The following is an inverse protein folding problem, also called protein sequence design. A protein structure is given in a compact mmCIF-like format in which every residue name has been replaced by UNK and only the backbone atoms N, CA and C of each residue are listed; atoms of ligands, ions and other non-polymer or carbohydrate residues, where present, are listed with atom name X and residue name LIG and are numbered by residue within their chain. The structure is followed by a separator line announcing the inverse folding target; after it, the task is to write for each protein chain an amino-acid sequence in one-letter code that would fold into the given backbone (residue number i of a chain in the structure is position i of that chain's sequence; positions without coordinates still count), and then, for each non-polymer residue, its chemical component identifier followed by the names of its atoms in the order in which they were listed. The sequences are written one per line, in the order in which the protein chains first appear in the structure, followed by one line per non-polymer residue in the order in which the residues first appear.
data_IF_406939955277
#
_entry.id   IF_406939955277
#
_cell.length_a   1.000
_cell.length_b   1.000
_cell.length_c   1.000
_cell.angle_alpha   90.00
_cell.angle_beta   90.00
_cell.angle_gamma   90.00
#
_symmetry.space_group_name_H-M   'P 1'
#
loop_
_entity.id
_entity.type
_entity.pdbx_description
1 polymer ?
#
# COMPACT_ATOMS: atom_id res chain seq x y z
N UNK A 1 -9.00 57.67 -52.64
CA UNK A 1 -9.80 57.56 -51.69
C UNK A 1 -10.53 56.57 -51.94
N UNK A 2 -10.99 55.54 -51.05
CA UNK A 2 -12.21 54.75 -50.66
C UNK A 2 -12.82 53.69 -51.91
N UNK A 3 -12.74 52.40 -52.09
CA UNK A 3 -13.11 51.62 -51.82
C UNK A 3 -14.52 51.15 -52.72
N UNK A 4 -14.59 49.96 -53.41
CA UNK A 4 -14.72 48.89 -53.41
C UNK A 4 -15.58 47.84 -52.76
N UNK A 5 -16.51 46.83 -53.14
CA UNK A 5 -16.68 46.01 -53.39
C UNK A 5 -16.52 44.83 -52.64
N UNK A 6 -16.80 43.35 -52.70
CA UNK A 6 -17.99 42.63 -53.85
C UNK A 6 -19.02 42.05 -52.86
N UNK A 7 -20.31 41.35 -53.41
CA UNK A 7 -20.65 41.21 -54.31
C UNK A 7 -20.73 39.49 -54.86
N UNK A 8 -22.16 38.45 -54.91
CA UNK A 8 -21.84 37.33 -55.32
C UNK A 8 -21.58 36.29 -55.14
N UNK A 9 -21.78 34.82 -55.21
CA UNK A 9 -22.98 34.05 -55.17
C UNK A 9 -22.90 32.91 -56.34
N UNK A 10 -22.52 31.45 -55.94
CA UNK A 10 -22.69 30.62 -57.45
C UNK A 10 -21.97 29.48 -56.40
N UNK A 11 -22.65 28.63 -56.10
CA UNK A 11 -23.71 27.41 -57.17
C UNK A 11 -23.00 26.52 -57.97
N UNK A 12 -22.67 25.50 -57.32
CA UNK A 12 -22.27 23.71 -58.02
C UNK A 12 -23.30 23.01 -57.25
N UNK A 13 -23.86 22.13 -58.11
CA UNK A 13 -24.44 20.61 -57.18
C UNK A 13 -23.71 19.37 -57.91
N UNK A 14 -23.72 18.19 -57.17
CA UNK A 14 -23.13 16.97 -57.74
C UNK A 14 -23.82 16.14 -56.92
N UNK A 15 -24.89 14.74 -57.28
CA UNK A 15 -25.42 13.74 -56.94
C UNK A 15 -24.72 12.68 -57.24
N UNK A 16 -24.54 11.96 -55.83
CA UNK A 16 -24.25 10.53 -55.40
C UNK A 16 -24.73 9.66 -54.50
N UNK A 17 -25.90 8.55 -55.73
CA UNK A 17 -26.49 7.69 -54.91
C UNK A 17 -25.22 6.22 -55.07
N UNK A 18 -24.96 5.81 -53.77
CA UNK A 18 -24.27 4.63 -53.72
C UNK A 18 -24.76 4.12 -52.61
N UNK A 19 -25.14 2.79 -52.42
CA UNK A 19 -25.24 1.49 -51.58
C UNK A 19 -24.37 0.58 -51.13
N UNK A 20 -24.30 1.18 -49.94
CA UNK A 20 -23.42 0.40 -49.32
C UNK A 20 -24.12 0.10 -47.68
N UNK A 21 -23.73 -1.41 -47.35
CA UNK A 21 -24.47 -1.95 -45.86
C UNK A 21 -22.66 -2.18 -45.05
N UNK A 22 -22.39 -1.14 -44.20
CA UNK A 22 -21.36 -1.85 -42.84
C UNK A 22 -21.82 -0.65 -41.51
N UNK A 23 -21.83 -1.81 -40.62
CA UNK A 23 -21.90 -1.26 -39.23
C UNK A 23 -21.40 -0.07 -38.98
N UNK A 24 -22.00 1.02 -38.46
CA UNK A 24 -21.47 2.46 -37.42
C UNK A 24 -20.65 1.85 -36.24
N UNK A 25 -19.54 1.91 -36.34
CA UNK A 25 -18.33 1.82 -35.52
C UNK A 25 -18.62 3.23 -34.53
N UNK A 26 -18.98 2.84 -33.11
CA UNK A 26 -19.53 3.76 -32.03
C UNK A 26 -18.36 4.19 -31.55
N UNK A 27 -17.22 5.04 -31.65
CA UNK A 27 -15.94 5.80 -31.41
C UNK A 27 -16.82 6.35 -29.81
N UNK A 28 -16.26 5.52 -28.81
CA UNK A 28 -16.58 5.91 -27.46
C UNK A 28 -15.30 7.06 -27.42
N UNK A 29 -15.34 8.31 -27.15
CA UNK A 29 -14.57 9.42 -26.73
C UNK A 29 -14.38 8.73 -25.20
N UNK A 30 -13.40 8.28 -24.73
CA UNK A 30 -13.11 8.11 -23.17
C UNK A 30 -12.40 9.65 -22.56
N UNK A 31 -13.25 10.47 -22.24
CA UNK A 31 -13.29 11.68 -21.30
C UNK A 31 -12.36 11.15 -20.31
N UNK A 32 -10.78 11.23 -20.15
CA UNK A 32 -9.73 10.89 -18.98
C UNK A 32 -10.37 12.18 -18.17
N UNK A 33 -10.92 11.93 -17.00
CA UNK A 33 -11.04 13.03 -16.08
C UNK A 33 -9.59 13.13 -15.33
N UNK A 34 -9.02 14.04 -15.73
CA UNK A 34 -7.74 14.59 -15.15
C UNK A 34 -8.22 15.29 -14.07
N UNK A 35 -8.25 15.18 -12.78
CA UNK A 35 -8.75 15.90 -11.55
C UNK A 35 -7.44 16.62 -11.40
N UNK A 36 -7.56 17.49 -10.11
CA UNK A 36 -6.52 18.78 -9.84
C UNK A 36 -6.67 19.15 -8.56
N UNK A 37 -6.26 18.57 -7.51
CA UNK A 37 -5.80 18.89 -6.22
C UNK A 37 -7.01 19.26 -5.29
N UNK A 38 -6.35 19.53 -4.11
CA UNK A 38 -6.72 19.65 -2.35
C UNK A 38 -7.94 18.64 -1.67
N UNK A 39 -8.07 17.68 -2.54
CA UNK A 39 -8.77 16.29 -2.09
C UNK A 39 -7.92 14.90 -1.47
N UNK A 40 -7.45 14.76 -0.16
CA UNK A 40 -6.52 13.81 0.35
C UNK A 40 -7.47 12.62 0.43
N UNK A 41 -8.67 12.67 0.07
CA UNK A 41 -9.21 11.29 -0.08
C UNK A 41 -10.19 11.53 -1.17
N UNK A 42 -9.36 10.33 -2.29
CA UNK A 42 -10.05 10.30 -3.63
C UNK A 42 -11.66 10.28 -3.42
N UNK A 43 -12.25 11.07 -4.54
CA UNK A 43 -13.48 11.05 -4.86
C UNK A 43 -14.26 9.76 -5.48
N UNK A 44 -14.10 9.01 -4.38
CA UNK A 44 -14.40 7.37 -4.92
C UNK A 44 -15.32 7.04 -3.81
N UNK A 45 -16.44 6.42 -3.74
CA UNK A 45 -17.57 5.81 -3.18
C UNK A 45 -16.88 4.60 -2.44
N UNK A 46 -16.24 4.39 -1.50
CA UNK A 46 -15.99 3.37 -0.64
C UNK A 46 -16.93 2.79 -0.09
N UNK A 47 -16.91 1.29 -0.51
CA UNK A 47 -18.53 0.24 0.33
C UNK A 47 -18.43 0.15 1.83
N UNK A 48 -19.57 0.03 2.18
CA UNK A 48 -19.98 -0.08 3.46
C UNK A 48 -18.91 -1.36 4.49
N UNK A 49 -18.34 -0.99 5.13
CA UNK A 49 -18.00 -1.98 5.76
C UNK A 49 -16.76 -1.67 7.05
N UNK A 50 -15.94 -2.98 6.75
CA UNK A 50 -15.06 -2.08 8.36
C UNK A 50 -13.75 -2.47 7.14
N UNK A 51 -12.54 -1.50 7.56
CA UNK A 51 -11.48 -1.10 7.09
C UNK A 51 -10.34 -1.54 8.20
N UNK A 52 -9.00 -1.25 7.30
CA UNK A 52 -7.91 -1.78 8.86
C UNK A 52 -6.62 -1.69 8.19
N UNK A 53 -5.60 -0.62 8.26
CA UNK A 53 -4.27 0.09 8.38
C UNK A 53 -3.64 -0.65 9.45
N UNK A 54 -1.96 0.47 8.79
CA UNK A 54 -1.36 0.30 9.74
C UNK A 54 0.00 1.48 9.13
N UNK A 55 0.83 1.88 10.18
CA UNK A 55 1.63 2.91 9.79
C UNK A 55 3.35 2.21 10.03
N UNK A 56 3.70 2.13 9.95
CA UNK A 56 5.19 1.59 10.22
C UNK A 56 6.29 2.41 9.92
N UNK A 57 7.49 2.48 10.54
CA UNK A 57 8.46 3.48 10.66
C UNK A 57 9.87 3.12 11.18
N UNK A 58 11.19 2.70 10.99
CA UNK A 58 12.15 2.21 11.85
C UNK A 58 12.56 0.72 12.46
N UNK A 59 11.47 0.19 11.88
CA UNK A 59 11.49 -1.42 11.80
C UNK A 59 10.58 -1.55 12.97
N UNK A 60 9.59 -0.80 13.04
CA UNK A 60 8.38 -0.74 14.05
C UNK A 60 6.90 -0.56 13.54
N UNK A 61 6.10 -1.25 13.88
CA UNK A 61 4.85 -0.48 13.62
C UNK A 61 3.74 0.09 14.90
N UNK A 62 3.96 0.98 14.53
CA UNK A 62 4.02 2.50 15.52
C UNK A 62 2.41 3.06 15.27
N UNK A 63 1.89 2.33 14.43
CA UNK A 63 -0.50 2.56 14.69
C UNK A 63 -0.50 1.33 13.64
N UNK A 64 -1.42 0.42 14.28
CA UNK A 64 -2.78 -0.23 13.63
C UNK A 64 -4.02 0.25 14.38
N UNK A 65 -5.04 1.07 13.38
CA UNK A 65 -6.24 1.07 13.33
C UNK A 65 -7.20 0.28 12.53
N UNK A 66 -8.64 0.24 12.97
CA UNK A 66 -9.94 -0.13 12.16
C UNK A 66 -11.00 1.20 12.84
N UNK A 67 -11.68 0.80 11.30
CA UNK A 67 -12.39 1.23 11.48
C UNK A 67 -13.85 1.47 10.65
N UNK A 68 -14.98 2.02 10.64
CA UNK A 68 -16.18 0.93 9.42
C UNK A 68 -16.43 2.43 8.78
N UNK A 69 -16.95 2.05 7.19
CA UNK A 69 -17.75 3.23 6.68
C UNK A 69 -19.06 2.79 6.73
N UNK A 70 -20.24 3.74 7.16
CA UNK A 70 -21.25 3.81 6.89
C UNK A 70 -22.05 4.84 6.14
N UNK A 71 -22.56 4.81 4.82
CA UNK A 71 -22.64 5.92 4.07
C UNK A 71 -21.70 6.86 3.50
N UNK A 72 -20.47 6.44 4.18
CA UNK A 72 -19.27 7.32 3.85
C UNK A 72 -18.82 7.91 5.22
N UNK A 73 -19.33 7.42 6.27
CA UNK A 73 -19.48 8.26 7.52
C UNK A 73 -18.13 7.30 8.52
N UNK A 74 -17.23 7.62 8.68
CA UNK A 74 -16.61 6.95 9.94
C UNK A 74 -17.49 6.55 11.78
N UNK A 75 -17.36 5.38 11.43
CA UNK A 75 -17.62 4.73 12.80
C UNK A 75 -16.73 3.44 13.49
N UNK A 76 -16.96 3.12 14.59
CA UNK A 76 -16.95 1.94 15.25
C UNK A 76 -15.02 2.31 15.64
N UNK A 77 -14.20 3.23 15.19
CA UNK A 77 -12.68 3.64 15.50
C UNK A 77 -11.98 3.10 16.56
N UNK A 78 -10.96 2.07 16.13
CA UNK A 78 -10.46 1.40 17.62
C UNK A 78 -8.86 1.94 16.94
N UNK A 79 -8.00 1.94 17.80
CA UNK A 79 -6.70 1.56 18.19
C UNK A 79 -6.42 0.43 18.25
N UNK A 80 -5.95 -0.64 17.11
CA UNK A 80 -5.11 -2.31 17.23
C UNK A 80 -4.27 -2.32 18.07
N UNK A 81 -2.89 -1.00 17.84
CA UNK A 81 -1.58 -1.11 18.34
C UNK A 81 -1.15 0.38 18.19
N UNK A 82 -0.79 1.13 19.24
CA UNK A 82 -0.67 2.28 19.51
C UNK A 82 0.91 2.37 20.02
N UNK A 83 1.74 2.00 19.46
CA UNK A 83 3.37 1.84 20.12
C UNK A 83 4.59 3.06 19.85
N UNK A 84 5.34 3.68 20.42
CA UNK A 84 6.51 4.16 20.20
C UNK A 84 7.45 4.30 21.17
N UNK A 85 8.75 4.27 21.03
CA UNK A 85 10.10 4.21 21.50
C UNK A 85 9.95 3.27 22.94
N UNK A 86 9.51 1.97 22.47
CA UNK A 86 9.23 0.92 23.48
C UNK A 86 8.46 0.59 24.45
N UNK A 87 7.44 1.53 24.08
CA UNK A 87 5.67 1.52 25.12
C UNK A 87 4.80 1.10 23.98
N UNK A 88 3.93 0.64 24.04
CA UNK A 88 2.64 0.44 23.68
C UNK A 88 1.57 1.21 24.41
N UNK A 89 1.04 2.12 24.07
CA UNK A 89 0.29 2.92 24.72
C UNK A 89 -1.20 2.32 25.30
N UNK A 90 -1.83 1.40 25.18
CA UNK A 90 -2.50 0.40 24.68
C UNK A 90 -2.60 -0.52 26.04
N UNK A 91 -1.28 -0.90 26.56
CA UNK A 91 -1.04 -1.67 27.75
C UNK A 91 -0.44 -0.39 28.82
N UNK A 92 -0.90 0.87 29.27
CA UNK A 92 -0.39 1.89 29.64
C UNK A 92 -1.47 1.90 31.10
N UNK A 93 -1.36 1.87 32.63
CA UNK A 93 -2.40 2.47 33.52
C UNK A 93 -2.90 3.97 33.20
N UNK A 94 -3.61 4.14 34.22
CA UNK A 94 -4.01 6.10 34.63
C UNK A 94 -2.31 6.57 35.33
N UNK A 95 -1.51 5.56 36.13
CA UNK A 95 -0.66 6.42 36.73
C UNK A 95 0.87 6.23 36.30
N UNK A 96 0.72 6.23 34.81
CA UNK A 96 1.85 6.10 33.55
C UNK A 96 2.12 7.45 33.30
N UNK A 97 3.25 7.60 33.25
CA UNK A 97 3.68 9.40 32.68
C UNK A 97 3.56 9.31 31.22
N UNK A 98 2.97 8.00 30.47
CA UNK A 98 3.00 8.78 28.97
C UNK A 98 0.93 8.79 28.78
N UNK A 99 0.13 8.52 29.78
CA UNK A 99 -1.41 8.30 29.75
C UNK A 99 -1.99 9.20 29.40
N UNK A 100 -1.14 10.45 29.46
CA UNK A 100 -1.81 12.09 28.54
C UNK A 100 -2.13 11.60 26.98
N UNK A 101 -1.04 10.94 27.16
CA UNK A 101 -0.81 10.74 25.29
C UNK A 101 -1.44 9.75 24.87
N UNK A 102 -2.29 8.90 25.52
CA UNK A 102 -3.06 8.05 25.29
C UNK A 102 -4.70 8.53 25.19
N UNK A 103 -4.43 9.60 26.41
CA UNK A 103 -5.88 10.47 26.06
C UNK A 103 -6.35 11.21 25.20
N UNK A 104 -5.26 11.89 24.83
CA UNK A 104 -4.88 12.92 23.74
C UNK A 104 -5.11 11.62 22.45
N UNK A 105 -4.61 10.44 22.29
CA UNK A 105 -4.84 9.56 21.03
C UNK A 105 -6.88 9.15 21.21
N UNK A 106 -7.25 9.03 22.38
CA UNK A 106 -8.40 8.70 22.43
C UNK A 106 -9.08 9.91 21.71
N UNK A 107 -9.38 11.15 21.75
CA UNK A 107 -9.54 12.39 21.46
C UNK A 107 -9.96 12.19 20.33
N UNK A 108 -8.53 11.92 19.58
CA UNK A 108 -8.76 12.07 18.05
C UNK A 108 -10.32 10.62 17.30
N UNK A 109 -10.06 9.52 18.00
CA UNK A 109 -11.37 8.78 17.93
C UNK A 109 -12.66 9.29 18.04
N UNK A 110 -12.59 10.26 19.31
CA UNK A 110 -13.96 11.08 19.76
C UNK A 110 -14.26 11.78 18.55
N UNK A 111 -12.92 12.67 17.91
CA UNK A 111 -13.28 13.36 17.14
C UNK A 111 -13.78 13.05 15.86
N UNK A 112 -13.55 11.73 15.06
CA UNK A 112 -13.64 11.38 13.57
C UNK A 112 -14.70 10.61 13.99
N UNK A 113 -15.71 9.84 14.88
CA UNK A 113 -16.48 8.85 15.48
C UNK A 113 -17.98 9.95 14.58
N UNK A 114 -18.61 9.31 13.41
CA UNK A 114 -19.65 10.10 13.04
C UNK A 114 -19.55 10.86 12.10
N UNK A 115 -18.21 11.24 11.86
CA UNK A 115 -18.02 12.49 10.80
C UNK A 115 -17.70 11.47 9.60
N UNK A 116 -18.06 12.85 8.04
CA UNK A 116 -17.56 11.63 6.90
C UNK A 116 -15.74 11.61 6.60
N UNK A 117 -15.72 10.50 5.87
CA UNK A 117 -14.29 9.99 5.78
C UNK A 117 -13.02 11.76 5.35
N UNK A 118 -13.84 12.75 4.58
CA UNK A 118 -12.94 13.48 4.21
C UNK A 118 -11.93 14.27 5.71
N UNK A 119 -12.82 13.95 6.71
CA UNK A 119 -12.37 14.51 8.14
C UNK A 119 -10.99 14.29 8.66
N UNK A 120 -10.22 13.55 8.36
CA UNK A 120 -8.86 12.25 8.46
C UNK A 120 -7.71 13.67 8.11
N UNK A 121 -8.77 14.38 7.20
CA UNK A 121 -7.57 16.05 6.67
C UNK A 121 -7.55 17.03 7.89
N UNK A 122 -8.24 17.08 8.75
CA UNK A 122 -8.25 17.53 9.99
C UNK A 122 -7.28 16.83 10.70
N UNK A 123 -6.58 15.91 11.19
CA UNK A 123 -5.65 15.52 11.39
C UNK A 123 -4.19 15.86 10.86
N UNK A 124 -3.87 17.02 10.15
CA UNK A 124 -2.86 17.46 9.62
C UNK A 124 -2.75 19.02 10.31
N UNK A 125 -3.69 19.25 11.02
CA UNK A 125 -4.00 20.34 12.55
C UNK A 125 -4.67 20.03 13.64
N UNK A 126 -3.78 18.64 14.60
CA UNK A 126 -4.82 18.25 16.22
C UNK A 126 -4.81 19.37 16.60
N UNK A 127 -4.13 20.15 16.92
CA UNK A 127 -3.89 21.46 17.91
C UNK A 127 -5.39 22.39 17.77
N UNK A 128 -6.33 22.65 16.97
CA UNK A 128 -7.63 22.62 16.73
C UNK A 128 -8.69 22.20 17.30
N UNK A 129 -8.23 20.50 17.52
CA UNK A 129 -9.59 19.85 18.39
C UNK A 129 -8.56 18.80 19.87
N UNK A 130 -7.63 18.62 19.82
CA UNK A 130 -6.97 17.79 20.85
C UNK A 130 -6.67 18.78 22.28
N UNK A 131 -6.81 18.59 23.16
CA UNK A 131 -6.99 19.65 24.07
C UNK A 131 -5.68 18.86 25.10
N UNK A 132 -4.43 20.28 25.07
CA UNK A 132 -3.55 19.97 25.94
C UNK A 132 -3.60 19.55 26.97
N UNK A 133 -2.42 18.45 27.69
CA UNK A 133 -2.76 17.52 28.72
C UNK A 133 -1.52 17.35 29.34
N UNK A 134 -1.24 17.90 30.37
CA UNK A 134 -0.43 17.67 31.25
C UNK A 134 0.76 18.93 30.50
N UNK A 135 2.18 18.57 30.08
CA UNK A 135 3.12 18.73 29.18
C UNK A 135 3.07 18.09 28.16
N UNK A 136 1.86 17.79 27.02
CA UNK A 136 2.26 16.93 25.90
C UNK A 136 0.65 17.72 25.23
N UNK A 137 1.27 18.74 24.32
CA UNK A 137 0.24 19.60 23.42
C UNK A 137 -0.47 18.86 22.35
N UNK A 138 -1.56 19.14 22.15
CA UNK A 138 -2.57 18.32 20.83
C UNK A 138 -1.22 18.25 19.51
N UNK A 139 -0.19 18.73 19.30
CA UNK A 139 0.88 18.36 18.51
C UNK A 139 1.98 17.23 19.00
N UNK A 140 1.66 17.03 20.10
CA UNK A 140 2.51 15.57 20.58
C UNK A 140 1.74 14.50 19.48
N UNK A 141 0.32 14.32 19.50
CA UNK A 141 -0.42 13.53 18.13
C UNK A 141 0.50 13.69 17.13
N UNK A 142 1.24 12.32 16.55
CA UNK A 142 1.76 12.51 15.22
C UNK A 142 0.43 12.46 14.23
N UNK A 143 -0.30 13.39 13.90
CA UNK A 143 -1.75 12.87 13.34
C UNK A 143 -1.90 12.48 11.45
N UNK A 144 -0.35 13.12 10.87
CA UNK A 144 0.13 12.78 9.74
C UNK A 144 0.03 10.78 9.43
N UNK A 145 0.33 10.26 10.77
CA UNK A 145 0.48 8.88 11.31
C UNK A 145 -0.78 8.06 11.04
N UNK A 146 -1.52 8.58 11.65
CA UNK A 146 -2.98 8.14 11.74
C UNK A 146 -3.62 8.19 10.44
N UNK A 147 -3.23 9.17 9.28
CA UNK A 147 -3.88 9.83 7.98
C UNK A 147 -3.34 8.53 6.99
N UNK A 148 -1.92 8.22 7.66
CA UNK A 148 -0.85 7.33 6.85
C UNK A 148 -1.93 5.42 6.94
N UNK A 149 -2.31 5.88 8.21
CA UNK A 149 -2.76 4.48 8.82
C UNK A 149 -4.06 3.78 8.42
N UNK A 150 -4.66 4.89 7.85
CA UNK A 150 -6.11 5.11 7.48
C UNK A 150 -6.15 5.05 5.98
N UNK A 151 -5.31 5.80 5.05
CA UNK A 151 -5.12 5.55 3.64
C UNK A 151 -4.80 4.08 3.40
N UNK A 152 -3.77 3.72 4.33
CA UNK A 152 -3.13 2.54 4.33
C UNK A 152 -4.19 1.16 4.46
N UNK A 153 -5.19 1.71 5.03
CA UNK A 153 -6.55 0.79 5.37
C UNK A 153 -7.35 0.78 4.28
N UNK A 154 -7.49 2.12 4.01
CA UNK A 154 -8.53 2.19 2.35
C UNK A 154 -7.73 1.60 1.61
N UNK A 155 -6.87 1.49 0.96
CA UNK A 155 -6.11 1.45 -0.06
C UNK A 155 -6.34 0.01 -0.11
N UNK A 156 -5.99 -0.99 0.91
CA UNK A 156 -5.98 -2.62 0.94
C UNK A 156 -7.96 -3.21 0.59
N UNK A 157 -8.57 -2.25 0.81
CA UNK A 157 -9.79 -2.60 -0.01
C UNK A 157 -10.36 -3.01 1.53
N UNK A 158 -11.88 -3.38 1.37
CA UNK A 158 -12.44 -3.68 2.58
C UNK A 158 -11.94 -5.08 3.49
N UNK A 159 -11.67 -4.94 4.98
CA UNK A 159 -11.43 -5.81 6.12
C UNK A 159 -12.70 -6.91 6.08
N UNK A 160 -13.85 -6.40 5.96
CA UNK A 160 -14.82 -6.99 6.51
C UNK A 160 -15.80 -6.45 5.24
N UNK A 161 -16.96 -6.34 4.46
CA UNK A 161 -17.86 -6.30 3.63
C UNK A 161 -19.22 -6.33 4.83
N UNK A 162 -20.14 -5.65 4.67
CA UNK A 162 -21.31 -5.24 5.47
C UNK A 162 -22.78 -5.30 4.67
N UNK A 163 -22.47 -5.53 3.43
CA UNK A 163 -23.54 -5.92 2.71
C UNK A 163 -23.22 -6.13 1.05
N UNK A 164 -24.21 -5.75 0.06
CA UNK A 164 -22.81 -6.20 -1.29
C UNK A 164 -21.89 -5.06 -1.33
N UNK A 165 -20.90 -5.68 -2.40
CA UNK A 165 -19.63 -4.46 -2.27
C UNK A 165 -18.80 -5.08 -3.52
N UNK A 166 -18.53 -4.06 -3.77
CA UNK A 166 -17.69 -3.75 -5.14
C UNK A 166 -16.62 -4.98 -5.23
N UNK A 167 -16.59 -6.27 -6.30
CA UNK A 167 -15.47 -6.69 -6.84
C UNK A 167 -14.73 -6.23 -8.58
N UNK A 168 -15.39 -4.87 -8.45
CA UNK A 168 -14.01 -4.49 -9.84
C UNK A 168 -13.05 -4.20 -9.16
N UNK A 169 -11.61 -5.01 -10.17
CA UNK A 169 -10.70 -4.82 -9.90
C UNK A 169 -10.17 -4.11 -11.19
N UNK A 170 -8.96 -3.44 -11.34
CA UNK A 170 -8.16 -3.22 -12.59
C UNK A 170 -6.97 -4.12 -13.18
N UNK A 171 -6.97 -4.19 -14.52
CA UNK A 171 -5.75 -5.11 -15.33
C UNK A 171 -4.59 -4.62 -14.79
N UNK A 172 -3.86 -5.52 -14.55
CA UNK A 172 -2.71 -5.36 -13.82
C UNK A 172 -1.34 -5.84 -14.81
N UNK A 173 -0.52 -5.33 -15.15
CA UNK A 173 1.02 -5.80 -15.46
C UNK A 173 1.01 -7.56 -15.53
N UNK A 174 1.45 -8.32 -16.53
CA UNK A 174 2.21 -9.11 -16.58
C UNK A 174 3.85 -9.24 -15.74
N UNK A 175 3.68 -10.01 -14.03
CA UNK A 175 4.91 -10.27 -13.59
C UNK A 175 4.48 -10.48 -12.21
N UNK A 176 5.68 -10.54 -11.18
CA UNK A 176 5.53 -11.04 -9.73
C UNK A 176 5.13 -9.95 -8.61
N UNK A 177 4.14 -9.86 -7.75
CA UNK A 177 3.46 -8.91 -6.77
C UNK A 177 4.14 -9.38 -5.21
N UNK A 178 4.32 -8.53 -4.36
CA UNK A 178 4.45 -9.07 -2.91
C UNK A 178 4.09 -8.03 -2.47
N UNK A 179 3.01 -7.98 -1.24
CA UNK A 179 2.37 -7.29 0.29
C UNK A 179 2.43 -8.40 0.81
N UNK A 180 2.04 -7.40 2.37
CA UNK A 180 2.12 -7.99 3.58
C UNK A 180 0.62 -7.53 4.23
N UNK A 181 0.36 -8.54 5.30
CA UNK A 181 -0.77 -7.80 6.09
C UNK A 181 0.17 -7.93 7.79
N UNK A 182 0.14 -6.14 8.00
CA UNK A 182 0.48 -6.46 9.38
C UNK A 182 -0.77 -5.88 10.95
N UNK A 183 -0.88 -6.44 11.62
CA UNK A 183 -2.00 -6.20 12.83
C UNK A 183 -1.21 -6.32 14.07
N UNK A 184 -1.66 -5.53 15.08
CA UNK A 184 -0.73 -5.82 16.68
C UNK A 184 0.67 -6.02 16.76
N UNK A 185 1.44 -5.13 15.89
CA UNK A 185 3.47 -4.95 16.07
C UNK A 185 3.74 -6.29 15.36
N UNK A 186 2.93 -6.92 14.64
CA UNK A 186 3.17 -8.28 14.15
C UNK A 186 2.89 -8.43 12.85
N UNK A 187 3.78 -8.70 11.81
CA UNK A 187 3.23 -8.95 10.47
C UNK A 187 3.26 -10.26 10.12
N UNK A 188 1.48 -10.26 9.89
CA UNK A 188 1.09 -11.61 10.38
C UNK A 188 1.23 -12.56 8.88
N UNK A 189 0.94 -11.96 7.76
CA UNK A 189 1.41 -12.38 6.37
C UNK A 189 2.30 -11.86 5.58
N UNK A 190 2.80 -12.75 4.84
CA UNK A 190 3.47 -11.87 3.38
C UNK A 190 3.24 -13.36 2.59
N UNK A 191 2.96 -12.32 1.41
CA UNK A 191 2.26 -13.20 0.42
C UNK A 191 3.30 -12.69 -0.79
N UNK A 192 3.47 -13.82 -1.81
CA UNK A 192 3.92 -13.46 -3.14
C UNK A 192 3.19 -14.51 -4.24
N UNK A 193 2.62 -13.60 -5.45
CA UNK A 193 2.13 -14.29 -6.32
C UNK A 193 2.38 -13.55 -7.51
N UNK A 194 1.86 -14.21 -8.83
CA UNK A 194 2.33 -13.58 -9.95
C UNK A 194 1.07 -13.65 -10.80
N UNK A 195 1.06 -12.77 -11.71
CA UNK A 195 0.24 -12.42 -12.43
C UNK A 195 0.60 -12.59 -14.24
N UNK A 196 -0.68 -13.49 -15.08
CA UNK A 196 -0.02 -13.67 -16.20
C UNK A 196 -1.50 -13.93 -16.57
N UNK A 197 -1.76 -12.61 -18.04
CA UNK A 197 -3.26 -11.91 -18.14
C UNK A 197 -4.19 -11.82 -17.69
N UNK A 198 -3.45 -11.08 -16.17
CA UNK A 198 -4.29 -11.27 -14.74
C UNK A 198 -5.24 -12.45 -14.29
N UNK A 199 -4.30 -13.86 -14.69
CA UNK A 199 -4.49 -14.73 -14.01
C UNK A 199 -3.33 -15.03 -13.03
N UNK A 200 -3.72 -15.39 -11.70
CA UNK A 200 -2.95 -15.92 -10.70
C UNK A 200 -2.29 -16.83 -10.63
N UNK A 201 -1.13 -16.95 -10.70
CA UNK A 201 -0.26 -18.06 -10.95
C UNK A 201 0.95 -18.17 -9.62
N UNK A 202 1.96 -19.46 -9.09
CA UNK A 202 3.17 -18.98 -8.30
C UNK A 202 2.80 -18.50 -6.48
N UNK A 203 1.67 -19.05 -6.17
CA UNK A 203 1.54 -18.15 -5.32
C UNK A 203 2.02 -18.65 -3.93
N UNK A 204 2.49 -17.99 -3.33
CA UNK A 204 3.37 -18.55 -1.98
C UNK A 204 3.23 -17.73 -0.82
N UNK A 205 3.28 -17.88 0.35
CA UNK A 205 3.42 -17.56 1.45
C UNK A 205 5.06 -17.44 1.87
N UNK A 206 5.31 -16.29 2.27
CA UNK A 206 6.63 -15.33 2.78
C UNK A 206 6.89 -15.68 3.99
N UNK A 207 5.42 -15.36 4.88
CA UNK A 207 5.56 -15.50 6.44
C UNK A 207 3.69 -15.48 6.60
N UNK A 208 3.56 -16.43 7.80
CA UNK A 208 2.67 -16.83 7.84
C UNK A 208 2.42 -17.27 9.73
N UNK A 209 2.79 -15.88 10.35
CA UNK A 209 2.77 -15.88 11.72
C UNK A 209 1.37 -15.20 12.41
N UNK A 210 1.14 -15.68 13.66
CA UNK A 210 0.13 -15.08 14.57
C UNK A 210 0.69 -15.62 15.94
N UNK A 211 0.61 -14.68 16.73
CA UNK A 211 0.93 -14.99 18.41
C UNK A 211 2.04 -15.76 18.64
N UNK A 212 3.60 -16.07 17.83
CA UNK A 212 4.74 -16.11 18.30
C UNK A 212 4.61 -17.64 17.67
N UNK A 213 4.22 -17.93 16.80
CA UNK A 213 3.91 -18.92 15.83
C UNK A 213 3.90 -18.65 14.40
N UNK A 214 5.00 -18.94 13.38
CA UNK A 214 5.00 -19.11 12.08
C UNK A 214 4.45 -20.41 12.08
N UNK A 215 3.52 -20.73 11.20
CA UNK A 215 2.92 -22.11 10.25
C UNK A 215 3.52 -22.75 9.68
N UNK A 216 4.52 -22.13 8.95
CA UNK A 216 5.16 -22.78 8.05
C UNK A 216 6.60 -23.55 8.39
N UNK A 217 7.23 -23.39 9.96
CA UNK A 217 7.88 -24.10 10.02
C UNK A 217 7.35 -24.83 10.99
N UNK A 218 5.73 -25.54 11.08
CA UNK A 218 5.47 -26.57 11.74
C UNK A 218 5.43 -28.14 10.85
N UNK A 219 5.30 -29.07 11.85
CA UNK A 219 5.04 -30.19 11.77
C UNK A 219 3.95 -30.77 11.53
N UNK A 220 3.74 -31.60 10.46
CA UNK A 220 2.20 -32.75 10.27
C UNK A 220 1.79 -33.14 11.65
N UNK A 221 2.48 -33.47 12.61
CA UNK A 221 1.94 -34.14 13.96
C UNK A 221 1.27 -33.05 15.01
N UNK A 222 1.53 -31.57 14.47
CA UNK A 222 1.03 -30.46 15.83
C UNK A 222 0.08 -30.52 15.76
N UNK A 223 -0.83 -30.11 16.68
CA UNK A 223 -2.49 -29.52 16.96
C UNK A 223 -2.70 -28.24 16.03
N UNK A 224 -2.43 -27.77 15.36
CA UNK A 224 -2.29 -26.37 14.88
C UNK A 224 -2.26 -26.70 13.29
N UNK A 225 -1.86 -27.89 12.78
CA UNK A 225 -1.11 -28.30 11.23
C UNK A 225 -2.53 -28.09 10.31
N UNK A 226 -3.84 -28.25 11.13
CA UNK A 226 -4.91 -27.99 10.07
C UNK A 226 -4.80 -26.47 9.72
N UNK A 227 -4.29 -25.75 10.34
CA UNK A 227 -4.72 -24.76 10.18
C UNK A 227 -3.75 -24.29 8.69
N UNK A 228 -2.19 -24.88 8.63
CA UNK A 228 -1.58 -24.93 7.61
C UNK A 228 -2.08 -25.86 6.03
N UNK A 229 -3.07 -26.31 6.70
CA UNK A 229 -3.44 -27.40 5.42
C UNK A 229 -4.61 -26.53 4.73
N UNK A 230 -5.46 -25.63 5.55
CA UNK A 230 -6.32 -24.49 4.90
C UNK A 230 -6.05 -23.36 4.76
N UNK A 231 -4.94 -23.07 5.08
CA UNK A 231 -3.59 -21.75 4.18
C UNK A 231 -3.00 -22.07 2.40
N UNK A 232 -2.95 -23.78 2.76
CA UNK A 232 -2.83 -24.14 1.27
C UNK A 232 -3.96 -24.49 0.94
N UNK A 233 -4.81 -24.92 0.62
CA UNK A 233 -6.02 -25.24 -0.11
C UNK A 233 -6.53 -23.73 0.24
N UNK A 234 -6.48 -22.41 0.46
CA UNK A 234 -6.75 -21.14 0.01
C UNK A 234 -5.82 -20.75 -1.22
N UNK A 235 -4.07 -21.13 -0.92
CA UNK A 235 -3.57 -21.29 -2.43
C UNK A 235 -4.41 -22.19 -3.32
N UNK A 236 -4.00 -23.62 -3.26
CA UNK A 236 -4.85 -23.94 -4.35
C UNK A 236 -6.42 -23.27 -5.18
N UNK A 237 -6.71 -22.89 -4.03
CA UNK A 237 -8.25 -22.16 -4.44
C UNK A 237 -7.92 -20.81 -5.49
N UNK A 238 -7.28 -20.07 -5.81
CA UNK A 238 -6.76 -19.14 -6.65
C UNK A 238 -5.99 -19.30 -7.69
N UNK A 239 -4.90 -20.30 -7.68
CA UNK A 239 -3.60 -21.27 -8.49
C UNK A 239 -4.81 -21.11 -10.09
N UNK A 240 -4.18 -20.36 -10.97
CA UNK A 240 -5.34 -20.91 -12.06
C UNK A 240 -6.30 -19.82 -12.39
N UNK A 241 -6.57 -19.06 -11.52
CA UNK A 241 -8.18 -18.12 -11.96
C UNK A 241 -7.85 -16.59 -11.57
N UNK A 242 -8.70 -15.89 -12.69
CA UNK A 242 -8.57 -14.69 -12.35
C UNK A 242 -8.52 -13.93 -11.28
N UNK A 243 -7.79 -12.56 -11.15
CA UNK A 243 -8.02 -11.52 -9.81
C UNK A 243 -8.85 -11.66 -9.16
N UNK A 244 -10.06 -10.87 -10.13
CA UNK A 244 -10.94 -10.84 -9.45
C UNK A 244 -11.95 -12.02 -7.98
N UNK A 245 -11.22 -13.48 -8.21
CA UNK A 245 -11.12 -14.30 -7.51
C UNK A 245 -10.93 -14.04 -6.18
N UNK A 246 -9.87 -13.25 -5.60
CA UNK A 246 -9.21 -12.30 -4.22
C UNK A 246 -10.23 -11.86 -3.29
N UNK A 247 -11.34 -11.28 -3.81
CA UNK A 247 -12.99 -11.47 -3.35
C UNK A 247 -13.25 -12.56 -2.74
N UNK A 248 -13.33 -13.70 -3.25
CA UNK A 248 -13.92 -14.31 -2.99
C UNK A 248 -13.77 -14.99 -1.06
N UNK A 249 -12.13 -14.69 -0.85
CA UNK A 249 -11.50 -14.43 0.58
C UNK A 249 -12.21 -13.42 1.65
N UNK A 250 -13.52 -13.62 1.47
CA UNK A 250 -14.48 -12.67 2.18
C UNK A 250 -15.38 -13.99 3.10
N UNK A 251 -15.58 -15.20 2.06
CA UNK A 251 -15.94 -15.88 1.69
C UNK A 251 -15.78 -17.57 2.19
N UNK A 252 -14.99 -17.67 3.28
CA UNK A 252 -13.76 -18.55 2.79
C UNK A 252 -14.43 -20.19 3.12
N UNK A 253 -15.48 -20.12 4.04
CA UNK A 253 -16.00 -21.67 4.28
C UNK A 253 -16.39 -21.95 2.55
N UNK A 254 -17.05 -21.35 1.55
CA UNK A 254 -17.66 -21.96 0.28
C UNK A 254 -16.71 -22.74 -0.22
N UNK A 255 -15.49 -22.63 0.25
CA UNK A 255 -14.11 -23.35 -0.57
C UNK A 255 -12.64 -24.45 0.50
N UNK A 256 -12.99 -23.86 1.43
CA UNK A 256 -11.68 -24.41 2.56
C UNK A 256 -12.56 -25.11 2.75
N UNK A 257 -12.04 -26.61 2.98
CA UNK A 257 -12.87 -27.36 4.01
C UNK A 257 -12.45 -27.56 5.66
N UNK A 258 -13.82 -27.78 6.26
CA UNK A 258 -13.51 -27.91 7.24
C UNK A 258 -12.55 -29.06 8.08
N UNK A 259 -11.01 -28.60 8.74
CA UNK A 259 -10.42 -29.74 9.20
C UNK A 259 -10.30 -29.81 10.60
N UNK A 260 -10.46 -31.23 11.37
CA UNK A 260 -10.24 -30.89 12.50
C UNK A 260 -11.18 -30.58 13.47
N UNK A 261 -10.91 -29.37 14.19
CA UNK A 261 -11.85 -28.69 15.22
C UNK A 261 -11.62 -26.94 14.47
N UNK A 262 -11.39 -27.04 13.18
CA UNK A 262 -10.87 -25.47 12.45
C UNK A 262 -12.11 -25.51 11.59
N UNK A 263 -12.70 -24.90 11.47
CA UNK A 263 -13.95 -24.36 10.75
C UNK A 263 -13.00 -23.46 9.35
N UNK A 264 -13.34 -23.63 8.00
CA UNK A 264 -12.91 -22.60 6.89
C UNK A 264 -12.97 -21.28 7.27
N UNK A 265 -13.13 -20.37 8.19
CA UNK A 265 -13.71 -19.30 8.46
C UNK A 265 -12.51 -18.94 9.66
N UNK A 266 -11.52 -20.13 10.00
CA UNK A 266 -10.74 -19.52 10.95
C UNK A 266 -9.15 -19.43 10.20
N UNK A 267 -9.19 -19.25 8.83
CA UNK A 267 -7.37 -18.64 8.81
C UNK A 267 -7.56 -17.21 8.31
N UNK A 268 -8.79 -16.32 8.10
CA UNK A 268 -8.69 -15.05 8.63
C UNK A 268 -8.56 -14.82 6.69
N UNK A 269 -8.88 -15.17 5.69
CA UNK A 269 -8.65 -14.99 4.25
C UNK A 269 -8.45 -13.76 4.11
N UNK A 270 -9.68 -12.41 5.04
CA UNK A 270 -9.16 -11.01 4.54
C UNK A 270 -7.85 -10.39 4.76
N UNK A 271 -7.14 -11.13 5.56
CA UNK A 271 -5.97 -11.00 5.79
C UNK A 271 -5.02 -11.13 4.59
N UNK A 272 -5.25 -12.08 3.92
CA UNK A 272 -4.40 -13.02 2.75
C UNK A 272 -5.00 -12.04 1.43
N UNK A 273 -6.29 -11.62 1.70
CA UNK A 273 -6.98 -10.36 0.49
C UNK A 273 -5.73 -9.85 0.38
N UNK A 274 -5.98 -8.87 1.67
CA UNK A 274 -5.31 -7.61 2.59
C UNK A 274 -4.20 -7.58 2.26
N UNK A 275 -3.22 -8.70 2.13
CA UNK A 275 -1.68 -8.61 1.36
C UNK A 275 -1.80 -8.49 0.21
N UNK A 276 -2.83 -9.14 -0.44
CA UNK A 276 -2.69 -9.30 -1.81
C UNK A 276 -2.88 -7.86 -2.68
N UNK A 277 -4.04 -7.26 -1.72
CA UNK A 277 -4.44 -5.79 -1.55
C UNK A 277 -2.96 -4.47 -2.03
N UNK A 278 -1.94 -5.01 -0.67
CA UNK A 278 -1.37 -4.21 -0.65
C UNK A 278 0.06 -4.80 -1.40
N UNK A 279 0.15 -5.75 -2.04
CA UNK A 279 0.80 -6.29 -3.30
C UNK A 279 0.60 -5.35 -3.90
N UNK A 280 -0.56 -5.35 -4.70
CA UNK A 280 -1.02 -4.96 -5.80
C UNK A 280 -0.51 -2.97 -6.09
N UNK A 281 -0.97 -2.67 -4.81
CA UNK A 281 -0.73 -0.75 -4.48
C UNK A 281 0.52 -0.94 -4.78
N UNK A 282 1.60 -1.75 -4.21
CA UNK A 282 2.58 -1.78 -4.26
C UNK A 282 3.73 -1.37 -5.63
N UNK A 283 2.76 -2.08 -6.67
CA UNK A 283 3.06 -2.23 -8.00
C UNK A 283 3.95 -3.60 -8.36
N UNK A 284 4.61 -3.97 -9.75
CA UNK A 284 5.46 -4.88 -9.70
C UNK A 284 6.70 -5.43 -8.73
N UNK A 285 6.51 -6.02 -8.12
CA UNK A 285 8.15 -6.90 -7.30
C UNK A 285 8.96 -7.44 -8.46
N UNK A 286 8.60 -7.58 -9.68
CA UNK A 286 9.41 -7.82 -10.78
C UNK A 286 8.25 -8.04 -11.99
N UNK A 287 9.16 -7.27 -12.97
CA UNK A 287 8.07 -7.18 -14.03
C UNK A 287 8.34 -8.78 -14.88
N UNK A 288 7.93 -9.15 -15.89
CA UNK A 288 8.28 -10.29 -16.70
C UNK A 288 8.11 -9.80 -18.50
N UNK A 289 7.31 -8.88 -18.71
CA UNK A 289 7.33 -8.26 -19.73
C UNK A 289 8.00 -6.69 -20.15
N UNK A 290 7.60 -5.88 -21.01
CA UNK A 290 6.78 -4.58 -20.85
C UNK A 290 5.70 -3.76 -20.07
N UNK A 291 6.47 -3.06 -19.80
CA UNK A 291 5.06 -2.67 -18.35
C UNK A 291 4.98 -1.47 -18.18
N UNK A 292 4.00 -0.79 -17.45
CA UNK A 292 3.56 0.56 -17.23
C UNK A 292 4.22 1.24 -16.34
N UNK A 293 5.34 2.64 -16.78
CA UNK A 293 5.96 3.52 -15.70
C UNK A 293 4.77 4.69 -15.69
N UNK A 294 3.39 4.55 -16.27
CA UNK A 294 2.96 6.09 -15.70
C UNK A 294 2.85 6.13 -14.45
N UNK A 295 2.43 7.14 -13.92
CA UNK A 295 2.23 7.81 -12.72
C UNK A 295 1.33 9.08 -12.62
N UNK A 296 0.29 9.04 -12.15
CA UNK A 296 -0.28 10.40 -11.49
C UNK A 296 0.64 11.20 -11.09
N UNK A 297 0.16 12.76 -11.24
CA UNK A 297 0.91 13.93 -10.44
C UNK A 297 0.37 13.71 -9.01
N UNK A 298 1.96 13.71 -7.91
CA UNK A 298 1.53 13.84 -6.68
C UNK A 298 1.80 15.10 -6.15
N UNK A 299 1.69 15.40 -4.91
CA UNK A 299 1.39 16.54 -4.52
C UNK A 299 2.68 17.17 -3.97
N UNK A 300 3.10 18.16 -3.84
CA UNK A 300 4.34 18.57 -3.38
C UNK A 300 4.19 18.25 -1.84
N UNK A 301 5.47 17.43 -1.42
CA UNK A 301 5.12 16.73 -0.02
C UNK A 301 6.18 15.60 0.65
N UNK A 302 6.75 15.49 1.85
CA UNK A 302 7.37 14.96 2.04
C UNK A 302 6.88 13.36 2.26
N UNK A 303 7.15 12.25 1.84
CA UNK A 303 6.73 10.95 1.85
C UNK A 303 7.03 9.87 2.65
N UNK A 304 6.50 9.17 3.01
CA UNK A 304 6.91 7.97 4.10
C UNK A 304 6.69 6.86 3.50
N UNK A 305 7.53 5.90 3.60
CA UNK A 305 6.97 4.34 3.07
C UNK A 305 8.23 3.28 3.57
N UNK A 306 7.21 2.11 3.19
CA UNK A 306 8.14 0.93 3.90
C UNK A 306 8.29 -0.49 2.96
N UNK A 307 8.51 -1.39 3.21
CA UNK A 307 8.92 -2.56 2.32
C UNK A 307 8.65 -3.82 3.81
N UNK A 308 8.23 -4.51 4.06
CA UNK A 308 8.15 -5.37 4.81
C UNK A 308 8.03 -6.87 4.08
N UNK A 309 8.96 -8.06 4.48
CA UNK A 309 8.92 -9.26 4.23
C UNK A 309 9.52 -10.17 5.29
N UNK A 310 9.10 -11.41 5.21
CA UNK A 310 9.44 -12.80 6.09
C UNK A 310 9.62 -11.88 8.13
N UNK A 311 8.41 -11.26 8.34
CA UNK A 311 8.80 -11.05 9.96
C UNK A 311 9.15 -9.58 10.13
N UNK A 312 10.02 -8.76 8.84
CA UNK A 312 11.14 -7.61 8.88
C UNK A 312 10.36 -6.61 8.22
N UNK A 313 10.67 -5.56 8.87
CA UNK A 313 10.50 -4.10 7.97
C UNK A 313 11.75 -3.94 7.14
N UNK A 314 12.29 -4.18 6.38
CA UNK A 314 13.51 -4.60 5.92
C UNK A 314 13.98 -3.48 5.37
N UNK A 315 12.98 -2.48 4.80
CA UNK A 315 13.18 -0.98 4.21
C UNK A 315 12.41 -0.21 4.88
N UNK A 316 12.62 0.75 5.07
CA UNK A 316 12.15 2.56 5.59
C UNK A 316 12.46 3.77 5.14
N UNK A 317 12.03 4.36 4.24
CA UNK A 317 12.53 5.45 2.95
C UNK A 317 11.64 6.29 3.60
N UNK A 318 12.01 8.00 3.19
CA UNK A 318 11.85 8.94 3.44
C UNK A 318 12.15 10.19 1.94
N UNK A 319 11.17 10.84 1.35
CA UNK A 319 11.78 11.32 0.45
C UNK A 319 10.91 12.73 0.30
N UNK A 320 11.43 13.46 -0.10
CA UNK A 320 10.25 14.66 -0.48
C UNK A 320 9.87 15.05 -2.12
N UNK A 321 8.87 15.57 -2.62
CA UNK A 321 8.43 15.57 -4.27
C UNK A 321 8.56 17.02 -4.26
N UNK A 322 8.93 17.72 -5.15
CA UNK A 322 8.98 19.28 -5.59
C UNK A 322 8.76 18.96 -7.32
N UNK A 323 7.54 19.27 -7.84
CA UNK A 323 7.13 19.42 -9.28
C UNK A 323 7.40 18.16 -9.51
N UNK A 324 6.76 16.33 -8.79
CA UNK A 324 7.39 15.37 -9.05
C UNK A 324 8.91 15.25 -9.06
N UNK A 325 10.09 15.82 -8.76
CA UNK A 325 11.67 15.80 -8.46
C UNK A 325 11.42 15.30 -7.57
N UNK A 326 11.62 14.30 -7.24
CA UNK A 326 12.49 13.56 -5.98
C UNK A 326 13.94 13.98 -5.13
N UNK A 327 13.72 14.65 -4.26
CA UNK A 327 14.42 15.32 -3.35
C UNK A 327 14.74 15.07 -1.51
N UNK A 328 15.58 15.70 -0.93
CA UNK A 328 15.76 14.95 0.49
C UNK A 328 15.74 13.41 0.77
N UNK A 329 16.10 12.40 0.03
CA UNK A 329 15.32 11.44 -0.15
C UNK A 329 17.14 10.52 1.23
N UNK A 330 16.33 9.75 2.04
CA UNK A 330 16.98 8.74 3.23
C UNK A 330 16.45 7.95 3.99
N UNK A 331 17.32 6.92 4.07
CA UNK A 331 16.79 5.17 3.99
C UNK A 331 16.51 5.64 6.23
N UNK A 332 15.21 5.74 6.30
CA UNK A 332 14.79 5.86 8.18
C UNK A 332 14.88 3.89 8.33
N UNK A 333 14.89 3.00 8.12
CA UNK A 333 15.47 1.85 8.20
C UNK A 333 15.93 1.07 6.79
N UNK A 334 17.31 0.36 7.30
CA UNK A 334 17.48 -0.73 6.10
C UNK A 334 17.97 -1.69 6.31
N UNK A 335 17.26 -2.84 6.79
CA UNK A 335 17.40 -4.05 7.39
C UNK A 335 17.54 -5.62 6.77
N UNK A 336 18.09 -6.17 6.68
CA UNK A 336 17.68 -7.58 6.21
C UNK A 336 18.85 -8.71 7.79
N UNK A 337 17.92 -9.74 7.73
CA UNK A 337 18.48 -11.09 8.54
C UNK A 337 19.59 -11.02 9.63
N UNK A 338 19.24 -9.90 10.52
CA UNK A 338 19.96 -9.60 11.35
C UNK A 338 21.07 -8.44 11.69
N UNK A 339 20.67 -7.54 10.52
CA UNK A 339 22.09 -6.64 10.26
C UNK A 339 20.94 -5.19 9.88
N UNK A 340 20.86 -3.99 10.47
CA UNK A 340 20.95 -2.92 9.77
C UNK A 340 21.88 -2.39 9.32
N UNK A 341 22.02 -2.20 7.87
CA UNK A 341 23.19 -1.58 7.09
C UNK A 341 23.50 0.10 7.12
N UNK A 342 22.37 1.23 8.19
CA UNK A 342 23.14 1.91 8.27
C UNK A 342 24.33 2.66 9.84
N UNK A 343 24.22 1.10 10.12
CA UNK A 343 24.89 1.22 11.75
C UNK A 343 25.47 0.27 11.31
N UNK A 344 26.39 -0.13 10.11
CA UNK A 344 27.62 -1.18 9.81
C UNK A 344 28.94 -0.61 9.31
N UNK A 345 29.58 -1.33 10.32
CA UNK A 345 31.09 -0.72 10.23
C UNK A 345 32.12 -1.31 8.77
N UNK A 346 33.18 -0.08 8.31
CA UNK A 346 33.53 0.01 7.30
C UNK A 346 34.29 -1.49 7.02
N UNK A 347 34.57 -1.87 7.97
CA UNK A 347 35.13 -3.50 7.87
C UNK A 347 34.77 -4.67 7.88
N UNK A 348 33.55 -4.43 7.64
CA UNK A 348 32.21 -5.65 8.03
C UNK A 348 31.97 -6.15 7.10
N UNK A 349 32.10 -7.39 6.55
CA UNK A 349 31.76 -8.06 5.19
C UNK A 349 30.36 -7.67 4.25
N UNK A 350 29.73 -7.12 5.03
CA UNK A 350 28.63 -6.62 4.00
C UNK A 350 28.63 -4.79 3.74
N UNK A 351 29.60 -4.43 4.05
CA UNK A 351 29.34 -2.87 4.09
C UNK A 351 29.44 -2.65 2.01
N UNK A 352 30.03 -3.23 1.97
CA UNK A 352 29.78 -3.14 0.50
C UNK A 352 28.47 -2.90 -0.17
N UNK A 353 27.39 -3.94 0.37
CA UNK A 353 26.31 -3.80 0.29
C UNK A 353 25.15 -2.62 0.24
N UNK A 354 25.93 -1.80 1.93
CA UNK A 354 25.77 -0.83 2.28
C UNK A 354 25.70 0.29 0.90
N UNK A 355 26.83 0.79 0.77
CA UNK A 355 27.66 1.49 0.12
C UNK A 355 26.66 1.31 -1.78
N UNK A 356 26.21 0.07 -1.91
CA UNK A 356 24.94 0.01 -3.16
C UNK A 356 23.96 0.38 -2.98
N UNK A 357 23.35 0.51 -1.74
CA UNK A 357 22.41 1.18 -1.51
C UNK A 357 22.32 2.58 -1.01
N UNK A 358 23.79 3.23 -0.84
CA UNK A 358 23.62 4.57 -0.85
C UNK A 358 23.80 4.95 -2.84
N UNK A 359 24.42 4.13 -3.35
CA UNK A 359 23.87 4.45 -4.92
C UNK A 359 22.35 4.60 -5.20
N UNK A 360 21.92 4.01 -4.44
CA UNK A 360 20.26 4.61 -4.71
C UNK A 360 19.79 5.45 -4.39
N UNK A 361 20.49 6.22 -3.56
CA UNK A 361 19.84 7.57 -2.95
C UNK A 361 20.08 8.24 -4.21
N UNK A 362 21.54 8.01 -4.62
CA UNK A 362 22.46 9.18 -5.09
C UNK A 362 22.71 9.01 -6.49
N UNK A 363 22.07 7.92 -7.01
CA UNK A 363 20.72 8.08 -8.33
C UNK A 363 19.57 8.78 -8.83
N UNK A 364 18.61 8.89 -7.44
CA UNK A 364 17.13 9.14 -7.60
C UNK A 364 17.14 10.88 -7.14
N UNK A 365 18.54 10.80 -6.47
CA UNK A 365 18.05 12.42 -6.30
C UNK A 365 18.66 13.70 -6.95
N UNK A 366 17.13 14.76 -7.05
CA UNK A 366 17.02 15.50 -8.58
C UNK A 366 16.69 14.72 -10.01
N UNK A 367 15.90 13.68 -9.53
CA UNK A 367 15.46 13.24 -11.02
C UNK A 367 13.77 12.78 -11.01
N UNK A 368 13.01 13.08 -12.12
CA UNK A 368 11.37 12.81 -11.66
C UNK A 368 11.42 11.39 -11.43
N UNK A 369 10.01 11.33 -10.35
CA UNK A 369 9.75 10.37 -9.91
C UNK A 369 9.79 9.14 -10.64
N UNK A 370 9.30 8.93 -11.96
CA UNK A 370 9.39 8.22 -13.45
C UNK A 370 10.81 7.09 -12.88
N UNK A 371 11.87 7.39 -12.51
CA UNK A 371 13.04 6.95 -12.21
C UNK A 371 13.48 6.34 -11.17
N UNK A 372 12.33 5.99 -10.57
CA UNK A 372 12.00 4.89 -9.43
C UNK A 372 11.84 3.76 -10.14
N UNK A 373 11.49 3.49 -11.21
CA UNK A 373 11.30 2.21 -12.19
C UNK A 373 12.83 1.48 -12.86
N UNK A 374 13.61 2.30 -12.88
CA UNK A 374 14.73 1.63 -13.03
C UNK A 374 15.71 1.25 -12.07
N UNK A 375 14.88 0.95 -10.69
CA UNK A 375 14.95 -0.05 -9.50
C UNK A 375 14.82 -1.34 -9.69
N UNK A 376 14.06 -1.91 -11.15
CA UNK A 376 13.87 -3.15 -11.43
C UNK A 376 15.11 -3.77 -12.76
N UNK A 377 16.35 -3.07 -13.07
CA UNK A 377 17.32 -3.02 -13.60
C UNK A 377 18.44 -1.93 -12.70
N UNK A 378 19.04 -2.22 -11.59
CA UNK A 378 19.80 -2.00 -10.20
C UNK A 378 21.17 -1.42 -11.34
N UNK A 379 21.59 -2.87 -11.75
CA UNK A 379 22.99 -3.31 -12.54
C UNK A 379 23.49 -2.15 -13.69
N UNK A 380 22.58 -1.52 -13.56
CA UNK A 380 22.62 -0.13 -15.03
C UNK A 380 23.23 1.14 -14.44
N UNK A 381 23.18 0.84 -13.37
CA UNK A 381 23.82 2.44 -12.45
C UNK A 381 24.50 2.33 -11.23
N UNK A 382 23.94 1.06 -10.53
CA UNK A 382 24.86 0.44 -9.19
C UNK A 382 26.02 -0.19 -10.21
N UNK A 383 27.31 0.53 -9.16
CA UNK A 383 28.88 -0.18 -9.42
C UNK A 383 28.79 -1.54 -8.54
N UNK A 384 29.67 -2.27 -9.15
CA UNK A 384 29.68 -3.92 -8.12
C UNK A 384 31.17 -3.66 -7.80
N UNK A 385 31.30 -3.98 -6.37
CA UNK A 385 31.90 -3.63 -5.35
C UNK A 385 32.43 -4.77 -4.50
N UNK A 386 33.43 -5.10 -4.09
CA UNK A 386 34.42 -6.30 -3.36
C UNK A 386 33.58 -7.65 -3.89
N UNK A 387 32.92 -7.84 -5.05
CA UNK A 387 32.36 -9.12 -5.61
C UNK A 387 30.93 -9.60 -5.26
N UNK A 388 30.12 -7.75 -4.95
CA UNK A 388 28.70 -7.77 -4.61
C UNK A 388 28.65 -6.91 -5.83
N UNK A 389 27.68 -7.69 -7.07
CA UNK A 389 27.22 -6.96 -8.20
C UNK A 389 26.33 -6.19 -7.92
N UNK A 390 26.07 -5.26 -8.74
CA UNK A 390 24.98 -3.63 -8.58
C UNK A 390 23.76 -4.70 -8.83
N UNK A 391 23.58 -5.70 -10.01
CA UNK A 391 22.52 -5.95 -10.35
C UNK A 391 22.15 -7.06 -9.46
N UNK A 392 22.35 -7.02 -8.33
CA UNK A 392 22.48 -8.27 -6.88
C UNK A 392 21.42 -7.62 -6.25
N UNK A 393 21.95 -6.51 -5.63
CA UNK A 393 20.82 -5.67 -4.85
C UNK A 393 19.57 -5.18 -4.85
N UNK A 394 18.64 -6.01 -4.24
CA UNK A 394 17.28 -5.41 -4.00
C UNK A 394 16.77 -4.70 -4.54
N UNK A 395 16.27 -3.43 -5.85
CA UNK A 395 16.66 -1.91 -6.30
C UNK A 395 14.47 -2.19 -6.00
N UNK A 396 13.75 -3.24 -6.17
CA UNK A 396 12.99 -3.29 -5.84
C UNK A 396 11.99 -3.23 -4.53
N UNK A 397 12.60 -3.63 -3.85
CA UNK A 397 12.01 -3.18 -1.97
C UNK A 397 12.00 -1.52 -2.36
N UNK A 398 13.25 -0.80 -2.40
CA UNK A 398 13.14 0.40 -2.30
C UNK A 398 12.27 0.97 -3.41
N UNK A 399 12.22 0.94 -4.63
CA UNK A 399 10.45 0.68 -5.34
C UNK A 399 8.81 0.88 -4.25
N UNK A 400 9.32 -0.30 -3.79
CA UNK A 400 7.98 -0.89 -3.45
C UNK A 400 7.73 -0.14 -1.98
N UNK A 401 9.02 0.52 -1.28
CA UNK A 401 8.84 1.62 -0.48
C UNK A 401 8.52 2.78 -0.79
N UNK A 402 8.81 2.91 -1.98
CA UNK A 402 8.72 4.50 -2.75
C UNK A 402 7.04 4.40 -3.08
N UNK A 403 6.66 3.38 -3.57
CA UNK A 403 5.31 3.50 -3.61
C UNK A 403 4.45 3.17 -2.62
N UNK A 404 4.64 2.64 -1.74
CA UNK A 404 3.76 1.98 -0.43
C UNK A 404 3.89 3.69 0.18
N UNK A 405 4.68 4.52 -0.16
CA UNK A 405 5.00 5.45 0.56
C UNK A 405 4.18 6.89 -0.13
N UNK A 406 3.98 6.86 -1.16
CA UNK A 406 3.28 7.56 -2.68
C UNK A 406 1.32 7.54 -2.20
N UNK A 407 1.06 5.93 -2.03
CA UNK A 407 0.16 5.66 -1.89
C UNK A 407 -0.90 6.21 -0.60
N UNK A 408 0.37 6.44 0.58
CA UNK A 408 -0.11 6.87 2.05
C UNK A 408 -0.40 8.20 2.12
N UNK A 409 -0.35 9.23 0.82
CA UNK A 409 -0.16 10.47 1.33
C UNK A 409 0.96 10.62 1.79
N UNK A 410 1.03 12.28 2.21
CA UNK A 410 1.99 13.12 2.78
C UNK A 410 1.90 12.72 4.21
N UNK A 411 3.20 13.18 4.94
CA UNK A 411 3.91 13.08 6.17
C UNK A 411 4.12 14.11 6.59
#
# INVERSE_FOLDING_TARGET
MKKFLMIVLSLVLIMGLAVGCTSTADNGEKDSVVDNGDEIVADGFYDDGRYRGIYEDRGEQQVSIQFHLEDGVLTDLSYRHLYHSGVDYREIGDDHALYPVLEQHDQVLEYLEGKPLEAIADLYSTEDFVDDIDVYTGATIRGSKIVSAIQDGLNRGLYTPDGEFSREITEYDDGRYRGIYGDRGEQQVSIQFHLEDNVLTDLSYRHLYHSGIDYRDMDEDDSLYAIVEQHEQLLEYLEGKPLETIFDLHSPGDFVEDVDVYTGATIRANKVFSAMMDGLNRGLYSPDNEFSTELPDYEDGRYRGIFGDRGEQQVSIQFHLEDNVLTDISYRHLYHSGIDYRDIDEDHTLYPVAEQHQQIIEYLEGKSLESVFDLHSPGEFIEDIDGYTGASIRGNKVFSAIIDGLNRGIY
#
